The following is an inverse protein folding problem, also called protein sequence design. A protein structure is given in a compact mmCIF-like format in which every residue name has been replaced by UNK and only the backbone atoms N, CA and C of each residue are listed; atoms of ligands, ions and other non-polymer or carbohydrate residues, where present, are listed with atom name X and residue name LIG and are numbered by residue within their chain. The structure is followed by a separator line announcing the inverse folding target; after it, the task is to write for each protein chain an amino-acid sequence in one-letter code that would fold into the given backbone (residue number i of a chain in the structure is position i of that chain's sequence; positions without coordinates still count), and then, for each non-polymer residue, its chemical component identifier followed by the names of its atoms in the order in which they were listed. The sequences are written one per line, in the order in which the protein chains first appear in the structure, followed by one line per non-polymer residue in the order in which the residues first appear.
data_IF_222097879940
#
_entry.id   IF_222097879940
#
_cell.length_a   1.000
_cell.length_b   1.000
_cell.length_c   1.000
_cell.angle_alpha   90.00
_cell.angle_beta   90.00
_cell.angle_gamma   90.00
#
_symmetry.space_group_name_H-M   'P 1'
#
loop_
_entity.id
_entity.type
_entity.pdbx_description
1 polymer ?
#
# COMPACT_ATOMS: atom_id res chain seq x y z
N UNK A 1 0.63 8.46 -6.44
CA UNK A 1 0.86 7.20 -6.85
C UNK A 1 -0.77 7.33 -8.17
N UNK A 2 -0.20 6.68 -9.04
CA UNK A 2 -1.61 6.04 -9.67
C UNK A 2 -1.50 4.70 -9.70
N UNK A 3 -2.49 4.32 -9.39
CA UNK A 3 -2.59 2.81 -9.62
C UNK A 3 -3.75 2.34 -10.99
N UNK A 4 -3.67 0.79 -11.01
CA UNK A 4 -4.30 0.36 -12.17
C UNK A 4 -5.44 0.05 -11.75
N UNK A 5 -6.64 0.42 -12.63
CA UNK A 5 -8.15 -0.29 -12.33
C UNK A 5 -8.79 -0.54 -13.71
N UNK A 6 -7.91 -1.30 -14.40
CA UNK A 6 -8.45 -1.40 -16.16
C UNK A 6 -8.93 -0.69 -16.76
N UNK A 7 -9.31 -0.98 -18.09
CA UNK A 7 -9.35 0.36 -19.09
C UNK A 7 -11.15 0.59 -19.25
N UNK A 8 -11.70 -0.61 -18.66
CA UNK A 8 -13.04 -0.58 -18.80
C UNK A 8 -14.09 -0.67 -18.05
N UNK A 9 -12.88 -1.12 -16.95
CA UNK A 9 -14.40 -1.99 -14.96
C UNK A 9 -15.07 -2.67 -15.49
N UNK A 10 -14.46 -3.84 -16.23
CA UNK A 10 -15.62 -5.56 -15.84
C UNK A 10 -15.07 -6.25 -14.77
N UNK A 11 -16.30 -6.87 -14.55
CA UNK A 11 -15.57 -7.63 -13.77
C UNK A 11 -15.01 -8.83 -14.34
N UNK A 12 -13.86 -9.43 -12.89
CA UNK A 12 -13.11 -10.54 -13.45
C UNK A 12 -13.46 -11.28 -14.96
N UNK A 13 -14.74 -12.26 -14.94
CA UNK A 13 -15.49 -12.71 -15.80
C UNK A 13 -15.38 -11.76 -17.51
N UNK A 14 -14.69 -11.18 -17.38
CA UNK A 14 -15.20 -9.76 -18.52
C UNK A 14 -16.91 -9.48 -19.04
N UNK A 15 -17.29 -9.09 -17.75
CA UNK A 15 -18.53 -8.52 -18.02
C UNK A 15 -18.90 -7.73 -16.92
N UNK A 16 -20.13 -6.81 -17.55
CA UNK A 16 -20.57 -5.64 -16.57
C UNK A 16 -19.63 -4.75 -16.56
N UNK A 17 -19.29 -4.36 -17.87
CA UNK A 17 -18.14 -2.81 -17.76
C UNK A 17 -19.19 -1.72 -17.75
N UNK A 18 -18.65 -0.49 -17.01
CA UNK A 18 -19.10 0.62 -17.13
C UNK A 18 -18.36 1.50 -18.03
N UNK A 19 -17.17 1.06 -18.47
CA UNK A 19 -16.56 2.57 -19.46
C UNK A 19 -15.75 1.75 -20.84
N UNK A 20 -16.83 1.11 -21.37
CA UNK A 20 -16.59 1.09 -23.06
C UNK A 20 -17.25 -0.78 -22.81
N UNK A 21 -16.43 -1.21 -24.06
CA UNK A 21 -16.95 -2.89 -24.25
C UNK A 21 -15.51 -3.27 -23.43
N UNK A 22 -15.47 -4.23 -22.78
CA UNK A 22 -14.15 -5.03 -22.38
C UNK A 22 -13.63 -5.61 -22.85
N UNK A 23 -12.38 -5.45 -22.93
CA UNK A 23 -10.69 -6.11 -23.84
C UNK A 23 -11.38 -7.58 -24.34
N UNK A 24 -10.76 -8.61 -24.93
CA UNK A 24 -10.58 -9.73 -25.13
C UNK A 24 -10.10 -10.71 -24.02
N UNK A 25 -9.03 -10.15 -22.90
CA UNK A 25 -9.04 -10.83 -21.86
C UNK A 25 -8.32 -10.20 -20.78
N UNK A 26 -8.59 -10.35 -19.76
CA UNK A 26 -8.40 -9.80 -18.38
C UNK A 26 -6.69 -9.07 -18.55
N UNK A 27 -6.10 -9.71 -19.14
CA UNK A 27 -4.74 -9.39 -18.88
C UNK A 27 -4.53 -8.10 -20.20
N UNK A 28 -5.39 -7.82 -21.24
CA UNK A 28 -5.36 -7.05 -22.16
C UNK A 28 -6.00 -5.71 -21.44
N UNK A 29 -7.09 -5.94 -20.31
CA UNK A 29 -7.93 -5.02 -19.62
C UNK A 29 -6.48 -4.15 -18.39
N UNK A 30 -5.52 -5.01 -18.08
CA UNK A 30 -4.49 -4.81 -17.22
C UNK A 30 -3.04 -3.98 -17.99
N UNK A 31 -2.60 -4.73 -19.28
CA UNK A 31 -1.85 -4.10 -19.82
C UNK A 31 -1.54 -2.84 -20.28
N UNK A 32 -3.25 -2.81 -20.96
CA UNK A 32 -3.56 -1.32 -22.05
C UNK A 32 -3.76 -0.22 -20.79
N UNK A 33 -4.33 -0.10 -19.83
CA UNK A 33 -4.39 0.56 -18.97
C UNK A 33 -3.17 0.82 -17.79
N UNK A 34 -2.17 -0.16 -17.51
CA UNK A 34 -0.63 0.21 -17.22
C UNK A 34 -0.10 1.01 -18.12
N UNK A 35 -0.07 0.46 -19.98
CA UNK A 35 0.38 1.19 -20.78
C UNK A 35 0.21 2.73 -20.70
N UNK A 36 -1.61 2.95 -20.65
CA UNK A 36 -1.77 4.23 -21.01
C UNK A 36 -1.10 4.59 -19.55
N UNK A 37 -1.21 4.82 -18.31
CA UNK A 37 -0.51 5.86 -17.25
C UNK A 37 0.92 6.11 -17.29
N UNK A 38 1.32 4.69 -17.66
CA UNK A 38 2.78 5.26 -18.02
C UNK A 38 3.22 6.19 -18.77
N UNK A 39 2.39 5.93 -20.35
CA UNK A 39 2.59 6.72 -21.36
C UNK A 39 2.15 8.26 -21.55
N UNK A 40 1.08 8.56 -20.92
CA UNK A 40 0.28 9.48 -21.00
C UNK A 40 0.56 10.23 -20.00
N UNK A 41 0.69 9.62 -18.02
CA UNK A 41 1.03 10.67 -17.59
C UNK A 41 2.94 10.76 -16.67
N UNK A 42 3.66 9.81 -17.76
CA UNK A 42 5.06 9.73 -17.45
C UNK A 42 5.59 9.38 -15.87
N UNK A 43 4.09 8.42 -15.38
CA UNK A 43 4.77 7.78 -14.14
C UNK A 43 5.55 6.34 -14.71
N UNK A 44 6.69 6.29 -13.86
CA UNK A 44 8.04 5.19 -14.05
C UNK A 44 7.56 3.56 -13.76
N UNK A 45 6.55 3.51 -13.30
CA UNK A 45 6.21 2.25 -12.88
C UNK A 45 4.36 2.26 -12.33
N UNK A 46 3.83 1.50 -12.61
CA UNK A 46 2.40 1.09 -11.93
C UNK A 46 2.40 -0.27 -10.83
N UNK A 47 2.77 0.53 -9.59
CA UNK A 47 2.60 -0.58 -8.25
C UNK A 47 1.80 -1.41 -8.18
N UNK A 48 0.43 -1.08 -7.87
CA UNK A 48 -0.50 -1.60 -7.48
C UNK A 48 -1.78 -1.12 -7.82
N UNK A 49 -2.73 -1.94 -8.15
CA UNK A 49 -3.91 -2.29 -8.92
C UNK A 49 -5.48 -1.81 -7.31
N UNK A 50 -6.51 -1.47 -8.05
CA UNK A 50 -7.65 -1.49 -7.43
C UNK A 50 -8.25 -2.42 -8.48
N UNK A 51 -9.39 -4.09 -7.32
CA UNK A 51 -10.18 -4.65 -8.11
C UNK A 51 -11.06 -3.92 -8.91
N UNK A 52 -11.68 -4.01 -10.15
CA UNK A 52 -13.06 -3.28 -10.32
C UNK A 52 -13.95 -3.90 -9.32
N UNK A 53 -14.93 -3.52 -9.05
CA UNK A 53 -15.99 -4.33 -7.96
C UNK A 53 -15.41 -5.01 -6.81
N UNK A 54 -13.94 -4.78 -6.61
CA UNK A 54 -13.69 -5.71 -5.14
C UNK A 54 -13.88 -6.69 -5.90
N UNK A 55 -13.70 -7.02 -7.24
CA UNK A 55 -13.29 -8.48 -7.70
C UNK A 55 -12.36 -9.47 -7.15
N UNK A 56 -12.43 -10.46 -6.27
CA UNK A 56 -11.27 -11.41 -5.85
C UNK A 56 -10.68 -12.22 -7.39
N UNK A 57 -11.56 -12.21 -8.41
CA UNK A 57 -11.21 -12.84 -9.68
C UNK A 57 -9.79 -12.33 -10.17
N UNK A 58 -9.50 -10.87 -10.07
CA UNK A 58 -8.27 -10.53 -10.22
C UNK A 58 -7.01 -10.74 -9.77
N UNK A 59 -7.10 -11.42 -8.80
CA UNK A 59 -5.71 -11.79 -7.82
C UNK A 59 -5.08 -12.31 -8.64
N UNK A 60 -4.61 -13.44 -9.30
CA UNK A 60 -3.89 -13.84 -10.03
C UNK A 60 -2.91 -13.44 -10.83
N UNK A 61 -4.41 -12.50 -11.68
CA UNK A 61 -3.34 -11.41 -12.74
C UNK A 61 -2.56 -10.26 -12.19
N UNK A 62 -3.35 -9.32 -11.01
CA UNK A 62 -2.65 -9.01 -10.34
C UNK A 62 -0.89 -9.12 -10.09
N UNK A 63 -1.03 -10.03 -9.32
CA UNK A 63 0.06 -10.87 -8.40
C UNK A 63 1.28 -11.25 -9.29
N UNK A 64 1.00 -11.45 -10.58
CA UNK A 64 1.66 -10.99 -12.30
C UNK A 64 2.10 -10.52 -12.37
N UNK A 65 1.64 -8.95 -11.94
CA UNK A 65 2.23 -7.76 -12.44
C UNK A 65 2.33 -6.31 -11.28
N UNK A 66 1.85 -6.62 -10.44
CA UNK A 66 1.75 -5.50 -9.25
C UNK A 66 2.25 -5.80 -7.70
N UNK A 67 2.82 -5.12 -7.10
CA UNK A 67 3.11 -5.32 -5.84
C UNK A 67 2.15 -5.39 -4.99
N UNK A 68 0.97 -4.69 -5.00
CA UNK A 68 -0.14 -4.66 -4.05
C UNK A 68 -1.50 -4.86 -4.95
N UNK A 69 -2.50 -5.51 -4.71
CA UNK A 69 -3.89 -5.23 -4.92
C UNK A 69 -4.99 -5.26 -4.30
N UNK A 70 -5.88 -4.19 -4.27
CA UNK A 70 -7.18 -3.98 -2.97
C UNK A 70 -8.32 -4.44 -3.74
N UNK A 71 -9.29 -4.76 -2.50
CA UNK A 71 -10.53 -5.50 -3.12
C UNK A 71 -11.38 -4.38 -2.32
N UNK A 72 -12.67 -4.62 -2.11
CA UNK A 72 -13.67 -3.53 -1.32
C UNK A 72 -14.19 -4.49 0.06
N UNK A 73 -14.28 -3.57 0.87
CA UNK A 73 -14.94 -4.37 2.05
C UNK A 73 -13.51 -4.92 2.93
N UNK A 74 -14.26 -5.56 4.29
CA UNK A 74 -13.29 -6.44 5.12
C UNK A 74 -12.14 -5.42 6.52
N UNK A 75 -11.53 -5.89 7.11
CA UNK A 75 -11.04 -5.11 8.32
C UNK A 75 -9.97 -4.46 8.27
N UNK A 76 -9.55 -3.57 8.79
CA UNK A 76 -8.42 -2.63 8.93
C UNK A 76 -7.32 -4.11 9.13
N UNK A 77 -6.33 -3.22 8.39
CA UNK A 77 -5.10 -4.42 8.61
C UNK A 77 -3.57 -4.48 9.62
N UNK A 78 -3.78 -5.51 10.31
CA UNK A 78 -2.21 -5.54 11.41
C UNK A 78 -0.95 -5.57 10.85
N UNK A 79 -0.13 -5.06 11.73
CA UNK A 79 1.13 -5.12 10.57
C UNK A 79 1.79 -6.05 10.51
N UNK A 80 1.56 -7.56 11.32
CA UNK A 80 1.82 -8.54 10.90
C UNK A 80 1.05 -9.32 10.49
N UNK A 81 -0.22 -9.74 10.31
CA UNK A 81 -1.19 -10.81 9.60
C UNK A 81 -1.33 -11.21 8.80
N UNK A 82 -1.98 -12.13 8.74
CA UNK A 82 -2.52 -12.74 7.49
C UNK A 82 -2.77 -11.84 6.28
N UNK A 83 -3.10 -10.78 6.12
CA UNK A 83 -3.89 -9.71 4.96
C UNK A 83 -2.97 -10.44 3.44
N UNK A 84 -4.08 -10.52 2.49
CA UNK A 84 -3.62 -10.80 1.56
C UNK A 84 -3.36 -9.75 0.53
N UNK A 85 -1.79 -9.47 0.28
CA UNK A 85 -1.36 -8.67 -0.37
C UNK A 85 -2.18 -8.70 -1.86
N UNK A 86 -2.78 -9.10 -2.57
CA UNK A 86 -3.52 -9.20 -3.89
C UNK A 86 -5.51 -9.18 -3.63
N UNK A 87 -5.73 -8.70 -2.66
CA UNK A 87 -6.64 -8.61 -1.89
C UNK A 87 -6.65 -7.84 -0.51
N UNK A 88 -6.32 -6.63 -0.73
CA UNK A 88 -6.22 -5.80 0.31
C UNK A 88 -7.85 -5.22 0.50
N UNK A 89 -8.09 -4.84 1.77
CA UNK A 89 -9.57 -4.90 2.12
C UNK A 89 -9.32 -2.78 2.08
N UNK A 90 -10.50 -2.37 1.97
CA UNK A 90 -10.61 -1.33 1.79
C UNK A 90 -12.20 -0.84 1.93
N UNK A 91 -12.14 0.03 2.86
CA UNK A 91 -13.63 0.90 3.33
C UNK A 91 -13.77 1.81 2.23
N UNK A 92 -14.81 1.46 1.79
CA UNK A 92 -15.45 2.11 0.59
C UNK A 92 -16.50 3.22 1.45
N UNK A 93 -16.23 4.37 1.19
CA UNK A 93 -17.28 5.38 1.35
C UNK A 93 -18.33 5.51 0.68
N UNK A 94 -19.10 5.92 1.60
CA UNK A 94 -20.86 5.92 1.17
C UNK A 94 -21.26 7.55 0.99
N UNK A 95 -22.32 7.60 -0.36
CA UNK A 95 -22.88 8.57 -0.42
C UNK A 95 -23.02 9.59 1.24
N UNK A 96 -22.66 10.74 1.18
CA UNK A 96 -23.03 11.87 1.94
C UNK A 96 -22.42 10.79 3.84
N UNK A 97 -21.50 10.33 3.67
CA UNK A 97 -20.84 10.07 4.56
C UNK A 97 -19.96 11.30 5.09
N UNK A 98 -19.30 11.61 6.35
CA UNK A 98 -19.52 12.83 6.96
C UNK A 98 -17.36 12.57 7.41
N UNK A 99 -16.80 13.81 7.62
CA UNK A 99 -15.85 13.75 8.38
C UNK A 99 -15.90 12.73 9.56
N UNK A 100 -16.67 13.29 10.69
CA UNK A 100 -17.46 12.41 11.87
C UNK A 100 -17.59 10.91 11.74
N UNK A 101 -17.57 10.75 10.56
CA UNK A 101 -17.45 9.10 10.25
C UNK A 101 -16.34 8.06 9.75
N UNK A 102 -15.59 9.17 9.07
CA UNK A 102 -13.88 9.02 8.63
C UNK A 102 -12.93 8.89 10.06
N UNK A 103 -13.09 10.18 10.67
CA UNK A 103 -12.64 9.85 11.54
C UNK A 103 -12.61 8.91 12.95
N UNK A 104 -13.87 8.69 13.32
CA UNK A 104 -14.70 7.71 14.18
C UNK A 104 -13.45 5.81 13.74
N UNK A 105 -13.38 6.02 12.25
CA UNK A 105 -12.41 5.00 11.63
C UNK A 105 -11.09 5.43 11.66
N UNK A 106 -10.68 6.14 11.86
CA UNK A 106 -9.36 6.55 12.04
C UNK A 106 -8.84 6.32 13.35
N UNK A 107 -9.56 6.79 14.53
CA UNK A 107 -9.36 7.14 16.07
C UNK A 107 -9.49 4.80 16.51
N UNK A 108 -10.63 4.49 15.40
CA UNK A 108 -10.38 3.07 15.92
C UNK A 108 -9.37 2.47 15.54
N UNK A 109 -8.98 2.60 14.24
CA UNK A 109 -8.27 2.05 13.54
C UNK A 109 -6.62 2.07 14.73
N UNK A 110 -6.65 3.40 14.57
CA UNK A 110 -5.77 4.04 15.55
C UNK A 110 -5.48 3.03 17.04
N UNK A 111 -6.19 3.23 17.45
CA UNK A 111 -6.05 2.65 18.60
C UNK A 111 -6.25 1.38 18.36
N UNK A 112 -6.01 0.34 17.97
CA UNK A 112 -5.89 -0.76 17.21
C UNK A 112 -4.61 -1.03 17.29
N UNK A 113 -4.12 0.10 16.65
CA UNK A 113 -2.72 -0.18 16.18
C UNK A 113 -2.72 -1.08 15.00
N UNK A 114 -3.74 -0.68 13.67
CA UNK A 114 -3.42 -1.00 12.34
C UNK A 114 -3.70 -0.23 11.16
N UNK A 115 -3.57 -0.29 9.82
CA UNK A 115 -3.37 0.54 8.48
C UNK A 115 -5.48 -0.03 8.35
N UNK A 116 -5.66 1.31 8.00
CA UNK A 116 -7.00 1.71 7.40
C UNK A 116 -6.70 2.25 5.74
N UNK A 117 -7.31 1.39 5.18
CA UNK A 117 -7.54 1.85 3.47
C UNK A 117 -8.72 2.62 3.30
N UNK A 118 -8.81 4.14 2.95
CA UNK A 118 -10.24 4.43 2.53
C UNK A 118 -9.95 4.36 0.95
N UNK A 119 -11.43 3.91 0.65
CA UNK A 119 -11.90 4.33 -0.90
C UNK A 119 -13.27 5.26 -1.62
N UNK A 120 -12.55 6.00 -1.91
CA UNK A 120 -13.63 6.97 -2.85
C UNK A 120 -13.88 7.04 -4.06
N UNK A 121 -14.94 7.38 -4.40
CA UNK A 121 -15.68 6.94 -6.11
C UNK A 121 -15.66 8.31 -6.66
N UNK A 122 -16.47 9.09 -6.07
CA UNK A 122 -16.95 10.77 -6.07
C UNK A 122 -16.02 11.54 -5.26
N UNK A 123 -15.96 11.99 -5.42
CA UNK A 123 -15.61 13.33 -5.05
C UNK A 123 -16.21 15.16 -5.20
N UNK A 124 -16.99 15.04 -4.83
CA UNK A 124 -18.07 16.72 -4.73
C UNK A 124 -16.77 18.04 -4.24
N UNK A 125 -17.31 18.67 -5.24
CA UNK A 125 -17.67 19.28 -6.33
C UNK A 125 -17.69 18.61 -7.33
N UNK A 126 -18.70 17.97 -8.30
CA UNK A 126 -17.85 17.47 -9.62
C UNK A 126 -19.23 17.39 -10.27
N UNK A 127 -18.66 17.37 -11.99
CA UNK A 127 -19.78 17.50 -12.90
C UNK A 127 -20.29 15.41 -13.24
N UNK A 128 -19.03 14.63 -12.82
CA UNK A 128 -18.76 13.36 -13.20
C UNK A 128 -19.03 12.61 -12.22
N UNK A 129 -20.20 12.41 -11.72
CA UNK A 129 -20.72 11.23 -10.49
C UNK A 129 -20.45 10.09 -10.96
N UNK A 130 -19.30 9.39 -10.56
CA UNK A 130 -19.01 7.94 -11.21
C UNK A 130 -19.27 6.74 -10.11
N UNK A 131 -19.84 7.65 -9.02
CA UNK A 131 -20.83 6.45 -7.67
C UNK A 131 -20.35 6.99 -6.31
N UNK A 132 -21.26 7.10 -5.59
CA UNK A 132 -21.40 7.52 -3.58
C UNK A 132 -20.60 8.50 -3.64
N UNK A 133 -20.75 9.16 -4.18
CA UNK A 133 -19.97 11.38 -3.82
C UNK A 133 -19.96 11.64 -2.11
N UNK A 134 -18.93 11.91 -2.18
CA UNK A 134 -18.47 12.68 -0.93
C UNK A 134 -17.97 13.72 -0.97
N UNK A 135 -18.60 14.61 -0.01
CA UNK A 135 -17.98 15.89 -0.21
C UNK A 135 -16.75 16.79 0.04
N UNK A 136 -16.09 17.13 -0.46
CA UNK A 136 -14.44 16.93 -0.49
C UNK A 136 -14.02 17.79 0.83
N UNK A 137 -14.82 18.90 1.61
CA UNK A 137 -14.92 19.11 2.63
C UNK A 137 -14.86 18.03 3.81
N UNK A 138 -15.83 16.69 3.74
CA UNK A 138 -15.64 16.25 4.73
C UNK A 138 -14.07 14.99 4.54
N UNK A 139 -13.50 15.22 3.29
CA UNK A 139 -12.70 13.99 3.26
C UNK A 139 -11.34 15.36 4.09
N UNK A 140 -11.09 16.35 3.32
CA UNK A 140 -10.19 17.15 4.16
C UNK A 140 -10.63 17.53 5.60
N UNK A 141 -11.48 17.53 5.96
CA UNK A 141 -11.31 17.70 7.68
C UNK A 141 -10.76 16.42 8.50
N UNK A 142 -11.48 15.03 7.70
CA UNK A 142 -10.55 13.60 8.38
C UNK A 142 -9.49 13.77 8.03
N UNK A 143 -8.22 13.83 6.60
CA UNK A 143 -7.12 14.21 6.47
C UNK A 143 -6.88 15.00 7.40
N UNK A 144 -7.26 16.16 7.89
CA UNK A 144 -6.62 17.30 9.16
C UNK A 144 -6.63 16.95 10.46
N UNK A 145 -7.77 16.04 10.90
CA UNK A 145 -7.96 15.29 11.48
C UNK A 145 -7.29 13.99 12.15
N UNK A 146 -7.02 13.08 10.87
CA UNK A 146 -5.61 12.20 11.22
C UNK A 146 -4.33 12.76 11.18
N UNK A 147 -3.92 14.06 10.77
CA UNK A 147 -2.55 14.87 10.40
C UNK A 147 -2.47 15.20 12.35
N UNK A 148 -3.56 15.68 12.67
CA UNK A 148 -3.87 15.75 14.70
C UNK A 148 -2.66 15.47 15.10
N UNK A 149 -2.81 14.07 15.05
CA UNK A 149 -2.10 12.88 15.71
C UNK A 149 -0.43 12.84 15.45
N UNK A 150 0.29 12.46 16.48
CA UNK A 150 1.79 12.78 16.51
C UNK A 150 2.17 11.40 15.65
N UNK A 151 1.55 10.25 15.70
CA UNK A 151 1.31 8.81 15.84
C UNK A 151 1.13 8.32 14.37
N UNK A 152 0.19 8.71 13.71
CA UNK A 152 -0.12 8.56 12.12
C UNK A 152 0.23 8.69 11.06
N UNK A 153 0.60 8.25 10.00
CA UNK A 153 1.21 8.34 8.71
C UNK A 153 0.25 8.06 7.84
N UNK A 154 -0.10 9.31 7.12
CA UNK A 154 -0.92 9.17 5.92
C UNK A 154 -0.11 9.21 4.91
N UNK A 155 -0.48 8.26 3.69
CA UNK A 155 0.74 8.04 2.51
C UNK A 155 -0.08 7.17 1.41
N UNK A 156 0.48 7.44 0.26
CA UNK A 156 -0.01 5.93 -0.80
C UNK A 156 0.25 4.92 -0.47
N UNK A 157 -0.61 3.61 -1.33
CA UNK A 157 -0.61 2.32 -0.96
C UNK A 157 0.77 1.68 -1.02
N UNK A 158 1.35 2.18 -2.17
CA UNK A 158 2.79 2.08 -2.12
C UNK A 158 3.74 2.38 -1.19
N UNK A 159 3.68 3.40 -0.98
CA UNK A 159 4.60 3.75 0.42
C UNK A 159 4.25 3.10 1.59
N UNK A 160 3.26 2.79 2.37
CA UNK A 160 2.77 2.12 3.46
C UNK A 160 2.85 0.90 3.27
N UNK A 161 2.05 0.02 2.42
CA UNK A 161 2.43 -0.86 1.90
C UNK A 161 3.49 -1.59 1.46
N UNK A 162 4.56 -1.07 1.26
CA UNK A 162 6.12 -1.45 1.44
C UNK A 162 6.30 -1.55 2.54
N UNK A 163 6.24 -0.72 3.28
CA UNK A 163 6.67 -0.50 4.78
C UNK A 163 5.96 -1.58 5.57
N UNK A 164 4.48 -1.41 5.22
CA UNK A 164 4.20 -3.46 5.89
C UNK A 164 4.37 -4.87 5.71
N UNK A 165 4.89 -4.91 3.90
CA UNK A 165 5.12 -5.89 3.45
C UNK A 165 6.65 -6.17 3.62
N UNK A 166 7.75 -5.23 3.85
CA UNK A 166 8.89 -4.87 4.18
C UNK A 166 9.04 -5.15 6.03
N UNK A 167 8.56 -5.02 6.79
CA UNK A 167 8.64 -5.25 8.14
C UNK A 167 7.70 -6.60 8.08
N UNK A 168 6.92 -7.28 7.21
CA UNK A 168 6.61 -8.81 7.17
C UNK A 168 7.55 -9.58 6.72
N UNK A 169 8.92 -9.44 6.22
CA UNK A 169 10.10 -10.08 5.48
C UNK A 169 10.85 -10.07 6.61
N UNK A 170 11.36 -8.98 7.06
CA UNK A 170 12.19 -8.53 7.99
C UNK A 170 12.27 -9.42 9.19
N UNK A 171 10.77 -9.12 9.52
CA UNK A 171 10.22 -10.19 11.15
C UNK A 171 10.23 -11.85 10.59
N UNK A 172 10.04 -12.23 9.70
CA UNK A 172 10.16 -13.62 9.51
C UNK A 172 11.57 -14.48 9.21
N UNK A 173 12.80 -12.99 9.18
CA UNK A 173 14.21 -13.64 9.36
C UNK A 173 14.73 -13.85 10.37
N UNK A 174 15.24 -15.62 10.54
CA UNK A 174 16.21 -15.72 11.62
C UNK A 174 17.89 -15.43 11.13
N UNK A 175 18.11 -14.40 12.40
CA UNK A 175 19.58 -13.85 12.06
C UNK A 175 20.39 -15.01 12.16
N UNK A 176 21.77 -15.08 11.73
CA UNK A 176 22.93 -15.93 11.53
C UNK A 176 24.11 -14.78 12.80
N UNK A 177 24.39 -15.96 13.76
CA UNK A 177 25.78 -15.22 14.72
C UNK A 177 26.98 -15.23 13.77
N UNK A 178 27.87 -14.27 13.15
CA UNK A 178 29.13 -14.80 12.72
C UNK A 178 30.18 -13.87 13.42
N UNK A 179 30.74 -14.37 14.73
CA UNK A 179 31.92 -14.05 15.82
C UNK A 179 30.67 -12.81 17.10
N UNK A 180 30.91 -11.77 16.43
CA UNK A 180 30.44 -10.40 17.48
C UNK A 180 29.05 -10.37 16.94
N UNK A 181 28.85 -10.37 15.61
CA UNK A 181 27.95 -9.91 14.26
C UNK A 181 27.03 -10.92 14.44
N UNK A 182 25.72 -10.24 14.23
CA UNK A 182 24.51 -10.12 14.18
C UNK A 182 23.84 -10.16 12.63
N UNK A 183 23.55 -10.95 11.91
CA UNK A 183 23.63 -11.01 10.24
C UNK A 183 22.21 -11.19 9.93
N UNK A 184 21.28 -10.04 9.34
CA UNK A 184 19.35 -10.83 9.18
C UNK A 184 20.29 -10.46 7.30
N UNK A 185 19.43 -11.85 6.62
CA UNK A 185 19.25 -11.57 5.52
C UNK A 185 18.18 -11.81 4.57
N UNK A 186 17.37 -10.92 3.75
CA UNK A 186 16.49 -11.32 2.77
C UNK A 186 15.99 -11.03 1.67
N UNK A 187 14.74 -11.48 0.96
CA UNK A 187 14.78 -11.27 -0.02
C UNK A 187 13.34 -10.92 -0.24
N UNK A 188 13.16 -9.64 -1.15
CA UNK A 188 11.90 -9.36 -1.03
C UNK A 188 11.16 -9.95 -1.99
N UNK A 189 9.72 -9.50 -2.16
CA UNK A 189 8.68 -10.24 -2.56
C UNK A 189 8.87 -10.12 -4.57
N UNK A 190 8.28 -10.72 -5.35
CA UNK A 190 8.24 -10.07 -6.78
C UNK A 190 7.56 -8.79 -6.80
N UNK A 191 7.87 -7.59 -7.53
CA UNK A 191 7.25 -6.39 -7.93
C UNK A 191 7.50 -5.62 -6.72
N UNK A 192 8.22 -5.82 -6.01
CA UNK A 192 8.52 -4.81 -4.61
C UNK A 192 8.95 -3.67 -5.53
N UNK A 193 8.76 -2.34 -4.77
CA UNK A 193 8.93 -1.10 -4.83
C UNK A 193 10.70 -0.84 -4.91
N UNK A 194 11.35 -0.21 -5.75
CA UNK A 194 12.88 0.20 -5.15
C UNK A 194 12.85 1.29 -4.05
N UNK A 195 13.45 1.79 -3.47
CA UNK A 195 13.80 2.65 -3.03
C UNK A 195 13.44 2.95 -1.43
N UNK A 196 12.99 1.95 -1.26
CA UNK A 196 11.80 1.86 0.43
C UNK A 196 13.07 1.57 1.19
N UNK A 197 12.64 1.40 2.49
CA UNK A 197 13.22 2.32 3.93
C UNK A 197 12.04 1.36 4.69
N UNK A 198 13.18 0.77 6.20
CA UNK A 198 12.48 0.21 7.58
C UNK A 198 12.81 1.33 8.35
N UNK A 199 12.13 0.90 9.62
CA UNK A 199 12.61 2.09 10.51
C UNK A 199 13.04 1.01 11.81
N UNK A 200 14.33 0.92 11.95
CA UNK A 200 14.93 -0.28 12.94
C UNK A 200 15.56 0.90 14.39
N UNK A 201 15.30 0.14 16.03
CA UNK A 201 16.00 0.32 16.50
C UNK A 201 16.51 -0.81 17.14
N UNK A 202 17.67 -0.10 17.74
CA UNK A 202 18.64 -1.68 18.51
C UNK A 202 18.97 -1.42 20.08
N UNK A 203 19.31 -1.86 20.98
CA UNK A 203 19.66 -1.62 22.05
C UNK A 203 20.60 -1.46 22.18
N UNK A 204 21.74 -1.63 21.65
CA UNK A 204 23.52 -1.27 21.38
C UNK A 204 23.85 -1.10 20.10
N UNK A 205 25.26 -0.89 20.16
CA UNK A 205 25.81 -0.96 18.94
C UNK A 205 25.79 -0.24 17.67
N UNK A 206 26.07 -0.73 16.28
CA UNK A 206 26.13 -0.10 15.60
C UNK A 206 25.37 -0.92 14.09
N UNK A 207 24.50 -0.34 13.66
CA UNK A 207 23.64 -1.09 12.09
C UNK A 207 25.10 -0.84 10.90
N UNK A 208 25.10 -1.97 10.04
CA UNK A 208 25.72 -1.38 8.45
C UNK A 208 25.20 -2.10 7.53
N UNK A 209 25.22 -2.09 6.57
CA UNK A 209 24.52 -1.78 5.55
C UNK A 209 25.15 -1.92 3.87
N UNK A 210 25.00 -2.91 2.82
CA UNK A 210 26.22 -2.92 2.02
C UNK A 210 28.23 -2.63 2.46
N UNK A 211 27.96 -2.64 3.24
CA UNK A 211 29.48 -2.56 3.89
C UNK A 211 29.61 -0.70 4.55
N UNK A 212 28.73 -0.35 4.74
CA UNK A 212 28.52 1.01 5.48
C UNK A 212 28.19 1.16 6.79
N UNK A 213 28.76 1.62 7.53
CA UNK A 213 27.97 2.12 8.41
C UNK A 213 26.47 2.99 8.76
N UNK A 214 25.44 2.44 8.78
CA UNK A 214 24.29 3.35 9.15
C UNK A 214 24.27 4.37 9.93
N UNK A 215 23.56 5.53 9.95
CA UNK A 215 23.53 6.79 10.40
C UNK A 215 22.43 6.83 11.33
N UNK A 216 22.38 6.95 12.75
CA UNK A 216 21.55 6.84 13.54
C UNK A 216 20.86 8.05 13.96
N UNK A 217 19.51 8.22 13.14
CA UNK A 217 18.32 9.49 12.99
C UNK A 217 18.29 10.16 13.99
N UNK A 218 18.10 11.50 14.40
CA UNK A 218 17.85 12.32 15.46
C UNK A 218 16.41 11.75 16.11
N UNK A 219 15.43 11.18 14.90
CA UNK A 219 14.22 10.98 15.77
C UNK A 219 14.20 9.40 16.51
N UNK A 220 15.56 8.45 16.84
CA UNK A 220 15.58 6.89 17.03
C UNK A 220 15.68 6.12 16.62
N UNK A 221 15.84 6.04 15.64
CA UNK A 221 16.08 5.18 14.47
C UNK A 221 17.20 4.88 13.41
N UNK A 222 17.29 3.80 12.74
CA UNK A 222 18.25 3.91 11.50
C UNK A 222 16.78 3.60 10.58
N UNK A 223 17.46 4.28 9.20
CA UNK A 223 16.64 4.03 7.91
C UNK A 223 17.64 2.48 7.60
N UNK A 224 16.68 1.17 7.31
CA UNK A 224 17.36 0.51 6.69
C UNK A 224 16.83 0.06 5.18
N UNK A 225 17.60 0.00 4.55
CA UNK A 225 17.49 0.09 2.90
C UNK A 225 16.65 -1.24 2.90
N UNK A 226 15.63 -2.19 1.96
CA UNK A 226 15.38 -2.74 2.27
C UNK A 226 15.81 -3.38 0.65
N UNK A 227 16.42 -2.87 -0.25
CA UNK A 227 17.39 -3.17 -1.93
C UNK A 227 18.03 -3.79 -1.29
N UNK A 228 19.03 -3.83 -0.28
CA UNK A 228 20.35 -4.32 -0.01
C UNK A 228 20.40 -5.80 0.79
N UNK A 229 19.34 -6.33 0.80
CA UNK A 229 18.49 -7.48 1.28
C UNK A 229 19.42 -7.84 2.45
N UNK A 230 20.50 -7.31 3.19
CA UNK A 230 20.80 -7.47 4.34
C UNK A 230 21.16 -6.25 5.16
N UNK A 231 21.44 -6.80 6.18
CA UNK A 231 21.51 -5.80 7.88
C UNK A 231 22.71 -6.80 8.77
N UNK A 232 23.73 -5.84 8.93
CA UNK A 232 24.22 -6.40 10.18
C UNK A 232 24.56 -5.27 11.15
N UNK A 233 24.21 -6.01 12.69
CA UNK A 233 24.62 -5.57 13.70
C UNK A 233 25.91 -5.72 14.39
N UNK A 234 26.41 -4.72 14.83
CA UNK A 234 27.91 -5.16 15.46
C UNK A 234 28.27 -4.72 16.83
N UNK A 235 28.42 -4.90 18.06
CA UNK A 235 28.36 -4.12 19.04
C UNK A 235 29.06 -3.69 19.26
#
# INVERSE_FOLDING_TARGET
EIGNHTVSHPYANLTGSCFGKPLATLDAEIDECTKYITERFGQAAVWTMASPYGDVGYKEAAKARFFLNRGVGGDAIRPNDGSDPFNLPCYMANSGETAAKFNGLIDSTRVDGRWLIFLFHTINPTGDNWFAPVEIGEIIESVEHAKAFDDVWLDSLVNVGAYWAGQKVFNGVTPVKSGKETIWTWTLPANFPKGKYLRVKVDGGTLKQGGKTLKWDKHGYYEVALDEGTLTLMP
#
